data_IF_711354106671
#
_entry.id   IF_711354106671
#
_cell.length_a   1.000
_cell.length_b   1.000
_cell.length_c   1.000
_cell.angle_alpha   90.00
_cell.angle_beta   90.00
_cell.angle_gamma   90.00
#
_symmetry.space_group_name_H-M   'P 1'
#
loop_
_entity.id
_entity.type
_entity.pdbx_description
1 polymer ?
#
# COMPACT_ATOMS: atom_id res chain seq x y z
N UNK A 1 -41.62 -6.58 40.55
CA UNK A 1 -41.06 -8.06 39.70
C UNK A 1 -39.72 -7.89 40.70
N UNK A 2 -38.91 -9.51 41.21
CA UNK A 2 -38.45 -10.03 41.93
C UNK A 2 -36.89 -8.72 40.98
N UNK A 3 -36.64 -8.13 42.58
CA UNK A 3 -34.85 -7.13 41.81
C UNK A 3 -34.30 -7.53 41.40
N UNK A 4 -33.95 -9.15 41.21
CA UNK A 4 -32.69 -10.21 41.05
C UNK A 4 -33.23 -9.80 39.18
N UNK A 5 -34.53 -10.14 38.73
CA UNK A 5 -34.39 -10.16 37.21
C UNK A 5 -34.34 -8.67 36.61
N UNK A 6 -34.23 -7.54 37.93
CA UNK A 6 -34.40 -6.35 37.02
C UNK A 6 -32.84 -6.43 37.12
N UNK A 7 -32.23 -6.80 37.89
CA UNK A 7 -30.33 -6.75 37.79
C UNK A 7 -30.16 -7.44 36.35
N UNK A 8 -30.29 -9.07 35.97
CA UNK A 8 -30.12 -9.58 35.24
C UNK A 8 -30.70 -9.06 33.66
N UNK A 9 -31.43 -8.46 33.46
CA UNK A 9 -31.87 -7.26 32.19
C UNK A 9 -31.02 -6.39 31.70
N UNK A 10 -30.64 -5.67 32.79
CA UNK A 10 -29.71 -4.53 33.12
C UNK A 10 -28.48 -4.93 32.39
N UNK A 11 -27.98 -5.91 32.84
CA UNK A 11 -26.52 -6.90 33.15
C UNK A 11 -26.68 -7.18 31.28
N UNK A 12 -27.96 -7.94 31.03
CA UNK A 12 -27.97 -8.48 29.56
C UNK A 12 -27.87 -7.46 28.42
N UNK A 13 -28.70 -6.00 29.17
CA UNK A 13 -28.75 -4.35 28.34
C UNK A 13 -27.32 -4.01 27.69
N UNK A 14 -26.73 -4.14 29.11
CA UNK A 14 -25.10 -3.23 29.28
C UNK A 14 -24.47 -4.30 28.19
N UNK A 15 -24.36 -5.76 28.02
CA UNK A 15 -23.52 -6.86 27.42
C UNK A 15 -24.00 -6.43 25.91
N UNK A 16 -25.26 -6.33 25.72
CA UNK A 16 -25.89 -5.88 24.42
C UNK A 16 -25.41 -5.17 23.54
N UNK A 17 -25.62 -3.57 24.35
CA UNK A 17 -24.58 -2.59 23.89
C UNK A 17 -23.04 -2.50 23.81
N UNK A 18 -22.49 -3.45 24.30
CA UNK A 18 -21.45 -3.36 24.24
C UNK A 18 -21.03 -4.00 23.14
N UNK A 19 -21.46 -5.30 23.06
CA UNK A 19 -21.16 -6.33 21.63
C UNK A 19 -21.56 -5.14 20.35
N UNK A 20 -22.81 -4.68 20.21
CA UNK A 20 -23.17 -4.18 19.31
C UNK A 20 -22.21 -2.69 18.63
N UNK A 21 -21.45 -2.31 20.13
CA UNK A 21 -20.69 -1.01 19.69
C UNK A 21 -19.36 -1.55 19.20
N UNK A 22 -18.65 -2.65 20.00
CA UNK A 22 -17.53 -2.89 19.69
C UNK A 22 -17.33 -3.51 18.08
N UNK A 23 -18.75 -4.48 17.51
CA UNK A 23 -18.38 -5.03 16.29
C UNK A 23 -18.60 -3.79 15.55
N UNK A 24 -19.52 -2.86 15.44
CA UNK A 24 -19.64 -1.87 14.65
C UNK A 24 -18.48 -1.25 14.93
N UNK A 25 -17.42 -1.38 15.65
CA UNK A 25 -16.51 0.01 15.58
C UNK A 25 -15.32 -0.86 14.89
N UNK A 26 -15.23 -2.25 14.93
CA UNK A 26 -14.43 -3.01 14.02
C UNK A 26 -14.83 -3.44 12.95
N UNK A 27 -15.59 -3.16 12.56
CA UNK A 27 -16.34 -3.22 11.03
C UNK A 27 -15.66 -1.93 10.34
N UNK A 28 -16.16 -1.10 11.12
CA UNK A 28 -15.69 0.65 10.47
C UNK A 28 -14.11 0.86 10.25
N UNK A 29 -13.55 0.23 11.58
CA UNK A 29 -12.29 0.43 11.14
C UNK A 29 -11.36 -0.38 10.28
N UNK A 30 -12.16 -1.98 9.98
CA UNK A 30 -12.12 -2.53 8.73
C UNK A 30 -11.71 -1.77 7.42
N UNK A 31 -13.33 -1.27 6.89
CA UNK A 31 -13.54 -0.46 6.01
C UNK A 31 -12.55 0.40 5.67
N UNK A 32 -12.05 1.64 6.62
CA UNK A 32 -11.41 3.02 7.14
C UNK A 32 -10.11 2.20 6.48
N UNK A 33 -9.18 0.83 6.76
CA UNK A 33 -8.38 -0.10 6.31
C UNK A 33 -8.50 0.02 4.44
N UNK A 34 -9.71 -0.86 4.19
CA UNK A 34 -9.78 -0.82 2.92
C UNK A 34 -10.01 0.11 2.14
N UNK A 35 -10.77 1.44 2.47
CA UNK A 35 -10.64 2.26 1.60
C UNK A 35 -9.62 3.03 1.90
N UNK A 36 -8.70 2.76 2.91
CA UNK A 36 -6.81 3.40 2.32
C UNK A 36 -6.58 2.54 1.67
N UNK A 37 -6.57 1.35 1.64
CA UNK A 37 -5.46 0.94 0.44
C UNK A 37 -6.29 1.12 -0.71
N UNK A 38 -7.87 1.55 -1.09
CA UNK A 38 -7.68 1.88 -2.63
C UNK A 38 -7.35 3.01 -2.83
N UNK A 39 -6.77 4.10 -1.87
CA UNK A 39 -6.45 5.35 -2.53
C UNK A 39 -4.63 4.94 -3.07
N UNK A 40 -4.49 4.16 -2.08
CA UNK A 40 -3.19 4.11 -2.22
C UNK A 40 -3.00 3.02 -3.76
N UNK A 41 -4.11 1.92 -3.58
CA UNK A 41 -3.92 1.69 -5.22
C UNK A 41 -3.99 2.69 -6.74
N UNK A 42 -5.05 3.66 -6.05
CA UNK A 42 -5.16 4.49 -7.34
C UNK A 42 -4.16 5.44 -7.46
N UNK A 43 -3.02 5.70 -6.12
CA UNK A 43 -1.68 6.02 -7.16
C UNK A 43 -0.64 5.26 -7.58
N UNK A 44 -0.97 4.15 -7.36
CA UNK A 44 -0.20 3.10 -7.76
C UNK A 44 -0.56 2.87 -9.16
N UNK A 45 -1.47 2.80 -9.60
CA UNK A 45 -2.08 2.64 -11.22
C UNK A 45 -2.23 4.43 -11.68
N UNK A 46 -2.22 5.05 -11.53
CA UNK A 46 -1.48 6.61 -11.92
C UNK A 46 -0.03 6.52 -12.34
N UNK A 47 0.90 5.80 -11.42
CA UNK A 47 2.35 6.14 -11.78
C UNK A 47 2.77 4.76 -13.13
N UNK A 48 1.79 3.86 -12.30
CA UNK A 48 2.16 2.87 -13.72
C UNK A 48 1.42 2.90 -15.15
N UNK A 49 0.69 3.78 -15.03
CA UNK A 49 0.47 4.30 -16.26
C UNK A 49 1.00 5.55 -16.78
N UNK A 50 1.82 6.11 -16.54
CA UNK A 50 2.63 6.58 -16.99
C UNK A 50 4.59 5.80 -17.51
N UNK A 51 4.40 4.59 -16.89
CA UNK A 51 5.69 4.13 -17.11
C UNK A 51 5.57 3.41 -18.85
N UNK A 52 4.98 3.15 -19.25
CA UNK A 52 4.66 3.13 -20.95
C UNK A 52 5.04 4.48 -21.76
N UNK A 53 4.97 5.82 -21.47
CA UNK A 53 5.15 6.51 -21.80
C UNK A 53 6.62 6.86 -21.96
N UNK A 54 7.07 6.53 -20.81
CA UNK A 54 8.68 6.86 -20.55
C UNK A 54 9.30 5.50 -21.31
N UNK A 55 8.40 4.78 -21.36
CA UNK A 55 10.04 3.61 -21.91
C UNK A 55 9.90 3.83 -23.18
N UNK A 56 8.61 4.20 -23.94
CA UNK A 56 8.62 4.64 -25.31
C UNK A 56 9.13 5.84 -25.43
N UNK A 57 9.55 7.34 -24.70
CA UNK A 57 10.18 7.93 -24.91
C UNK A 57 11.74 7.63 -24.82
N UNK A 58 12.13 6.72 -24.34
CA UNK A 58 13.72 6.05 -23.77
C UNK A 58 13.86 5.43 -25.13
N UNK A 59 13.11 4.23 -25.74
CA UNK A 59 13.38 3.65 -26.76
C UNK A 59 13.54 3.98 -27.91
N UNK A 60 13.27 5.62 -28.37
CA UNK A 60 12.99 6.60 -29.12
C UNK A 60 14.82 7.23 -29.32
N UNK A 61 15.52 6.92 -27.98
CA UNK A 61 17.01 7.21 -27.95
C UNK A 61 17.51 5.95 -28.25
N UNK A 62 17.57 4.95 -26.84
CA UNK A 62 18.25 3.82 -26.31
C UNK A 62 17.40 2.59 -26.73
N UNK A 63 17.63 1.69 -27.56
CA UNK A 63 16.80 0.34 -27.78
C UNK A 63 17.98 -1.21 -27.22
N UNK A 64 18.84 -0.65 -27.21
CA UNK A 64 19.78 -1.77 -26.19
C UNK A 64 19.70 -2.27 -24.65
N UNK A 65 18.51 -1.10 -24.36
CA UNK A 65 18.25 -1.72 -22.66
C UNK A 65 17.12 -2.21 -22.94
N UNK A 66 16.81 -3.83 -23.69
CA UNK A 66 15.92 -4.22 -24.18
C UNK A 66 15.15 -5.10 -22.68
N UNK A 67 16.25 -5.42 -21.73
CA UNK A 67 16.06 -6.43 -20.26
C UNK A 67 15.44 -5.28 -19.71
N UNK A 68 15.39 -4.35 -19.29
CA UNK A 68 15.13 -3.36 -18.38
C UNK A 68 13.41 -2.80 -18.60
N UNK A 69 13.46 -2.91 -20.11
CA UNK A 69 11.95 -3.02 -20.60
C UNK A 69 11.15 -3.71 -20.36
N UNK A 70 11.67 -5.12 -20.36
CA UNK A 70 11.46 -6.44 -20.50
C UNK A 70 11.01 -6.88 -18.98
N UNK A 71 11.71 -6.55 -18.06
CA UNK A 71 11.66 -6.56 -16.36
C UNK A 71 10.19 -5.46 -16.52
N UNK A 72 10.19 -4.63 -16.63
CA UNK A 72 9.43 -3.54 -16.43
C UNK A 72 8.03 -3.64 -17.02
N UNK A 73 8.00 -4.65 -17.95
CA UNK A 73 6.90 -5.14 -18.44
C UNK A 73 6.00 -6.05 -17.79
N UNK A 74 7.09 -6.77 -17.83
CA UNK A 74 6.48 -8.14 -16.41
C UNK A 74 6.18 -7.59 -15.34
N UNK A 75 6.93 -7.09 -14.46
CA UNK A 75 6.35 -6.48 -13.34
C UNK A 75 5.10 -5.70 -13.17
N UNK A 76 5.21 -4.82 -14.71
CA UNK A 76 3.46 -4.33 -14.20
C UNK A 76 2.48 -5.36 -14.71
N UNK A 77 2.67 -6.51 -15.47
CA UNK A 77 1.87 -7.89 -15.83
C UNK A 77 1.47 -8.38 -14.52
N UNK A 78 2.31 -8.44 -13.39
CA UNK A 78 2.42 -8.88 -12.36
C UNK A 78 1.52 -8.46 -11.17
N UNK A 79 1.85 -6.89 -11.39
CA UNK A 79 1.00 -6.51 -10.87
C UNK A 79 -0.75 -6.35 -11.23
N UNK A 80 -0.62 -6.50 -11.95
CA UNK A 80 -1.80 -6.42 -13.20
C UNK A 80 -2.28 -7.66 -12.49
N UNK A 81 -2.00 -8.91 -12.17
CA UNK A 81 -2.64 -9.78 -11.97
C UNK A 81 -2.70 -10.40 -10.33
N UNK A 82 -1.94 -9.32 -9.84
CA UNK A 82 -2.36 -9.37 -8.02
C UNK A 82 -3.84 -9.45 -7.84
N UNK A 83 -4.32 -10.06 -7.05
CA UNK A 83 -6.14 -10.09 -6.73
C UNK A 83 -6.03 -9.30 -5.20
N UNK A 84 -5.07 -9.94 -4.27
CA UNK A 84 -5.26 -9.33 -2.80
C UNK A 84 -4.07 -8.02 -2.54
N UNK A 85 -4.77 -7.01 -1.58
CA UNK A 85 -4.04 -6.02 -1.19
C UNK A 85 -2.53 -6.79 -0.92
N UNK A 86 -1.73 -7.88 -0.59
CA UNK A 86 -0.12 -7.63 -0.27
C UNK A 86 -0.19 -8.05 -1.19
N UNK A 87 -0.63 -9.20 -2.52
CA UNK A 87 -0.21 -9.56 -3.68
C UNK A 87 0.37 -8.27 -4.49
N UNK A 88 -0.50 -7.17 -4.31
CA UNK A 88 -0.69 -5.88 -4.92
C UNK A 88 0.46 -4.87 -4.27
N UNK A 89 0.53 -5.23 -2.93
CA UNK A 89 2.24 -4.73 -2.21
C UNK A 89 3.07 -4.93 -2.78
N UNK A 90 3.46 -6.14 -2.60
CA UNK A 90 4.88 -7.45 -3.26
C UNK A 90 5.23 -6.54 -4.36
N UNK A 91 3.86 -6.95 -5.59
CA UNK A 91 3.84 -6.94 -6.73
C UNK A 91 4.72 -5.64 -7.49
N UNK A 92 3.72 -4.15 -6.45
CA UNK A 92 3.82 -2.91 -6.88
C UNK A 92 6.01 -2.84 -6.89
N UNK A 93 6.09 -2.94 -5.54
CA UNK A 93 7.40 -3.21 -4.93
C UNK A 93 8.48 -3.41 -6.74
N UNK A 94 8.07 -4.44 -6.89
CA UNK A 94 8.88 -5.05 -7.99
C UNK A 94 9.10 -4.06 -9.00
N UNK A 95 7.65 -3.58 -9.37
CA UNK A 95 7.66 -2.74 -10.65
C UNK A 95 8.30 -1.05 -10.14
N UNK A 96 8.33 -0.68 -8.79
CA UNK A 96 9.36 -0.05 -8.06
C UNK A 96 11.06 0.38 -8.35
N UNK A 97 11.34 -1.29 -8.18
CA UNK A 97 12.71 -1.45 -8.53
C UNK A 97 13.23 -1.62 -9.87
N UNK A 98 12.15 -2.18 -10.61
CA UNK A 98 12.44 -1.94 -12.35
C UNK A 98 12.35 -0.58 -12.93
N UNK A 99 12.12 0.40 -12.19
CA UNK A 99 11.52 1.89 -12.41
C UNK A 99 12.63 2.28 -12.27
N UNK A 100 13.38 2.14 -10.78
CA UNK A 100 14.84 2.77 -10.47
C UNK A 100 15.90 2.56 -11.14
N UNK A 101 15.52 0.84 -11.75
CA UNK A 101 16.64 0.80 -12.91
C UNK A 101 16.69 1.79 -14.19
N UNK A 102 15.65 1.78 -14.54
CA UNK A 102 15.10 2.84 -16.15
C UNK A 102 15.63 4.07 -15.24
N UNK A 103 15.08 4.72 -14.51
CA UNK A 103 15.92 5.82 -13.76
C UNK A 103 17.15 5.86 -13.74
N UNK A 104 18.10 5.41 -13.31
CA UNK A 104 19.67 5.17 -13.30
C UNK A 104 20.19 5.32 -14.90
N UNK A 105 19.09 4.24 -15.40
CA UNK A 105 19.67 4.31 -17.20
C UNK A 105 19.29 6.03 -17.63
N UNK A 106 18.16 6.66 -17.55
CA UNK A 106 18.31 7.88 -18.16
C UNK A 106 19.17 8.90 -17.56
N UNK A 107 19.14 8.75 -16.14
CA UNK A 107 20.49 9.33 -15.50
C UNK A 107 21.84 9.27 -15.95
N UNK A 108 22.30 7.91 -16.64
CA UNK A 108 23.41 7.78 -17.44
C UNK A 108 23.66 8.38 -18.17
N UNK A 109 22.65 8.61 -19.16
CA UNK A 109 22.89 8.82 -20.84
C UNK A 109 21.95 10.50 -20.79
N UNK A 110 23.36 11.55 -20.92
CA UNK A 110 23.03 13.24 -21.62
C UNK A 110 21.89 13.64 -22.61
N UNK A 111 21.73 12.46 -23.03
CA UNK A 111 20.90 12.63 -24.55
C UNK A 111 19.38 12.42 -24.05
N UNK A 112 19.03 11.69 -22.87
CA UNK A 112 17.60 11.28 -22.56
C UNK A 112 17.84 12.32 -21.15
N UNK A 113 18.39 12.79 -20.64
CA UNK A 113 18.48 13.95 -19.55
C UNK A 113 17.91 15.69 -20.48
N UNK A 114 18.24 15.68 -21.11
CA UNK A 114 18.10 16.54 -22.53
C UNK A 114 16.28 16.74 -23.34
N UNK A 115 16.01 15.57 -23.08
CA UNK A 115 14.41 15.59 -23.81
C UNK A 115 13.69 16.08 -22.42
N UNK A 116 12.82 17.55 -22.89
CA UNK A 116 11.54 18.08 -22.22
C UNK A 116 10.95 16.66 -21.79
N UNK A 117 10.51 15.69 -22.71
CA UNK A 117 9.20 14.85 -22.60
C UNK A 117 9.54 13.97 -21.70
N UNK A 118 11.05 13.06 -21.21
CA UNK A 118 11.54 12.64 -20.78
C UNK A 118 11.54 12.92 -19.07
N UNK A 119 11.98 14.58 -19.14
CA UNK A 119 11.92 15.18 -18.15
C UNK A 119 10.71 15.60 -17.26
N UNK A 120 9.56 15.91 -17.96
CA UNK A 120 8.27 16.14 -17.85
C UNK A 120 7.68 14.73 -16.87
N UNK A 121 7.91 13.47 -17.81
CA UNK A 121 7.97 12.33 -16.95
C UNK A 121 8.13 12.05 -15.36
N UNK A 122 9.58 12.06 -15.48
CA UNK A 122 10.20 12.20 -14.53
C UNK A 122 10.18 12.78 -13.25
N UNK A 123 9.59 13.86 -13.67
CA UNK A 123 8.57 14.66 -12.59
C UNK A 123 7.53 14.41 -12.24
N UNK A 124 6.73 13.80 -13.33
CA UNK A 124 5.14 13.55 -12.53
C UNK A 124 5.46 12.17 -12.07
N UNK A 125 5.94 11.14 -12.38
CA UNK A 125 6.78 9.74 -11.72
C UNK A 125 7.16 10.05 -10.28
N UNK A 126 7.75 11.76 -9.95
CA UNK A 126 8.87 11.70 -8.68
C UNK A 126 7.75 12.25 -8.03
N UNK A 127 6.03 13.01 -8.57
CA UNK A 127 5.21 13.64 -7.83
C UNK A 127 4.37 12.47 -7.39
N UNK A 128 4.33 10.97 -8.11
CA UNK A 128 3.31 9.85 -7.62
C UNK A 128 4.40 9.26 -6.54
N UNK A 129 5.44 9.06 -6.35
CA UNK A 129 6.31 8.96 -5.42
C UNK A 129 6.14 8.68 -4.28
N UNK A 130 5.78 10.73 -4.30
CA UNK A 130 5.41 11.18 -3.18
C UNK A 130 4.07 10.65 -2.37
N UNK A 131 3.16 10.93 -3.32
CA UNK A 131 2.11 10.96 -2.94
C UNK A 131 1.69 8.99 -2.69
N UNK A 132 1.96 8.03 -3.14
CA UNK A 132 2.48 7.02 -2.96
C UNK A 132 2.79 6.62 -1.67
N UNK A 133 3.76 7.55 -1.05
CA UNK A 133 4.64 7.17 0.19
C UNK A 133 3.50 7.78 1.76
N UNK A 134 2.97 9.01 0.97
CA UNK A 134 2.31 9.23 2.45
C UNK A 134 0.96 8.88 2.34
N UNK A 135 0.19 8.00 1.11
CA UNK A 135 -0.88 7.01 1.33
C UNK A 135 -0.59 5.73 2.15
N UNK A 136 0.59 5.33 1.73
CA UNK A 136 1.16 3.97 2.26
C UNK A 136 1.22 4.40 3.45
N UNK A 137 1.44 5.78 4.35
CA UNK A 137 2.19 6.04 5.61
C UNK A 137 0.76 5.92 6.16
N UNK A 138 -0.09 6.29 5.46
CA UNK A 138 -1.72 6.56 6.36
C UNK A 138 -2.30 5.24 6.10
N UNK A 139 -2.11 4.47 5.25
CA UNK A 139 -2.09 2.87 5.13
C UNK A 139 -2.02 2.44 6.68
N UNK A 140 -0.72 2.76 6.32
CA UNK A 140 -0.26 1.74 8.05
C UNK A 140 -0.89 2.40 9.50
N UNK A 141 -1.08 3.46 9.44
CA UNK A 141 -1.73 4.17 10.43
C UNK A 141 -2.85 3.59 10.71
N UNK A 142 -3.89 3.50 9.68
CA UNK A 142 -5.29 2.43 9.78
C UNK A 142 -5.21 1.50 10.20
N UNK A 143 -3.84 0.47 9.52
CA UNK A 143 -3.89 -0.84 10.00
C UNK A 143 -3.58 -0.64 11.57
N UNK A 144 -2.88 0.28 12.16
CA UNK A 144 -2.19 0.41 13.24
C UNK A 144 -3.63 0.20 14.42
N UNK A 145 -4.20 1.08 13.94
CA UNK A 145 -5.45 1.49 14.80
C UNK A 145 -5.89 0.42 15.22
N UNK A 146 -6.38 -0.12 13.30
CA UNK A 146 -7.87 -1.54 13.70
C UNK A 146 -6.82 -2.39 14.53
N UNK A 147 -5.54 -3.24 14.08
CA UNK A 147 -4.75 -4.07 14.73
C UNK A 147 -4.66 -3.78 16.65
N UNK A 148 -4.40 -2.20 16.93
CA UNK A 148 -4.56 -2.29 18.02
C UNK A 148 -5.84 -2.25 18.60
N UNK A 149 -7.29 -2.27 18.27
CA UNK A 149 -8.54 -2.89 18.47
C UNK A 149 -8.76 -3.91 18.60
N UNK A 150 -8.31 -4.42 17.93
CA UNK A 150 -8.41 -6.37 17.87
C UNK A 150 -7.22 -7.01 18.64
N UNK A 151 -6.45 -6.01 19.40
CA UNK A 151 -5.45 -6.47 20.61
C UNK A 151 -5.77 -5.91 21.91
N UNK A 152 -6.84 -5.11 21.76
CA UNK A 152 -7.30 -4.33 23.57
C UNK A 152 -8.33 -4.89 23.85
N UNK A 153 -8.46 -4.92 25.36
CA UNK A 153 -9.46 -5.67 26.45
C UNK A 153 -10.39 -4.59 26.46
N UNK A 154 -11.93 -4.60 26.03
CA UNK A 154 -12.86 -5.77 25.88
C UNK A 154 -12.68 -6.23 24.10
N UNK A 155 -12.40 -5.41 23.19
CA UNK A 155 -12.69 -5.57 22.21
C UNK A 155 -12.07 -7.14 21.65
N UNK A 156 -11.08 -7.61 22.12
CA UNK A 156 -10.14 -8.47 21.93
C UNK A 156 -11.24 -9.61 22.01
N UNK A 157 -12.11 -9.82 22.97
CA UNK A 157 -13.00 -11.09 22.95
C UNK A 157 -13.97 -11.07 21.23
N UNK A 158 -13.90 -10.20 21.09
CA UNK A 158 -15.20 -9.75 20.07
C UNK A 158 -14.56 -10.35 18.82
N UNK A 159 -13.49 -9.92 18.62
CA UNK A 159 -12.54 -9.98 17.79
C UNK A 159 -12.08 -11.57 17.69
N UNK A 160 -11.93 -12.10 18.17
CA UNK A 160 -11.97 -13.70 18.74
C UNK A 160 -13.08 -14.18 18.36
N UNK A 161 -14.47 -14.30 18.51
CA UNK A 161 -15.44 -14.39 18.24
C UNK A 161 -16.00 -14.06 17.09
N UNK A 162 -16.24 -13.12 16.71
CA UNK A 162 -16.32 -12.81 15.10
C UNK A 162 -14.95 -12.65 14.10
N UNK A 163 -13.95 -13.43 14.05
CA UNK A 163 -13.32 -13.84 13.29
C UNK A 163 -12.26 -12.63 13.05
N UNK A 164 -12.67 -11.44 13.56
CA UNK A 164 -11.57 -10.05 13.08
C UNK A 164 -10.03 -10.79 12.94
N UNK A 165 -9.17 -10.71 12.38
CA UNK A 165 -7.65 -11.10 12.43
C UNK A 165 -6.34 -10.44 12.00
N UNK A 166 -5.82 -10.16 12.49
CA UNK A 166 -4.71 -9.31 12.22
C UNK A 166 -4.49 -9.08 10.67
N UNK A 167 -3.99 -7.71 10.09
CA UNK A 167 -4.00 -7.39 8.82
C UNK A 167 -2.39 -6.80 8.89
N UNK A 168 -1.65 -7.47 7.71
CA UNK A 168 -0.50 -6.76 7.25
C UNK A 168 -0.14 -5.63 7.40
N UNK A 169 0.70 -4.72 7.56
CA UNK A 169 1.14 -3.62 7.28
C UNK A 169 2.40 -3.54 5.78
N UNK A 170 2.07 -2.48 5.10
CA UNK A 170 2.90 -2.15 4.20
C UNK A 170 4.05 -1.97 4.46
N UNK A 171 4.53 -3.11 4.08
CA UNK A 171 6.47 -3.01 4.40
C UNK A 171 7.57 -2.39 3.45
N UNK A 172 8.62 -1.27 4.20
CA UNK A 172 9.45 -1.35 3.08
C UNK A 172 10.14 -2.53 2.43
N UNK A 173 10.55 -2.18 1.43
CA UNK A 173 10.70 -3.13 0.50
C UNK A 173 12.24 -4.26 1.27
N UNK A 174 11.94 -5.36 1.65
CA UNK A 174 12.98 -6.24 2.31
C UNK A 174 14.27 -5.42 1.92
N UNK A 175 15.27 -5.16 2.80
CA UNK A 175 16.66 -4.12 2.09
C UNK A 175 16.70 -3.06 2.46
N UNK A 176 15.75 -1.82 3.22
CA UNK A 176 15.93 -0.28 3.20
C UNK A 176 16.77 -0.76 4.83
N UNK A 177 16.52 -1.62 5.42
CA UNK A 177 17.19 -1.32 6.53
C UNK A 177 18.60 -1.35 6.81
N UNK A 178 19.45 -1.52 5.51
CA UNK A 178 20.52 -1.73 5.77
C UNK A 178 20.71 -0.34 4.87
N UNK A 179 21.19 1.10 5.33
CA UNK A 179 21.23 2.15 5.27
C UNK A 179 22.72 1.69 3.72
N UNK A 180 22.75 2.09 2.76
CA UNK A 180 23.83 2.30 2.17
C UNK A 180 25.38 2.66 2.61
N UNK A 181 26.21 2.03 2.84
CA UNK A 181 27.88 1.99 2.91
C UNK A 181 28.26 3.23 2.44
N UNK A 182 28.36 3.86 2.70
CA UNK A 182 29.08 5.43 1.46
C UNK A 182 30.50 5.51 2.09
N UNK A 183 31.39 4.12 1.71
CA UNK A 183 32.49 4.07 1.31
C UNK A 183 33.36 4.71 -0.13
N UNK A 184 34.05 5.96 0.80
CA UNK A 184 35.36 6.66 0.43
C UNK A 184 35.96 5.89 -0.23
#
# INVERSE_FOLDING_TARGET
MKKGLIIVLAIAAVLLIWVFSGYNGLVKLNENADAQWAKVETQYQRRFDLIPNLVNSVKAVLTQEQTVFGELAEARANYAGASTPDQKAAAASQVETSLGRLIAIVESYPQLQSSSNVRDLMTQLEGTENRVSVERTRFNDEIRSYNTAIKTFPTNILALLTGFGERSYFEAASGSENAPQVNF
#
